data_IF_378669686081
#
_entry.id   IF_378669686081
#
_cell.length_a   1.000
_cell.length_b   1.000
_cell.length_c   1.000
_cell.angle_alpha   90.00
_cell.angle_beta   90.00
_cell.angle_gamma   90.00
#
_symmetry.space_group_name_H-M   'P 1'
#
loop_
_entity.id
_entity.type
_entity.pdbx_description
1 polymer ?
#
# COMPACT_ATOMS: atom_id res chain seq x y z
N UNK A 1 -40.65 10.03 -19.85
CA UNK A 1 -40.31 11.39 -20.16
C UNK A 1 -41.43 12.32 -19.71
N UNK A 2 -41.17 13.08 -18.51
CA UNK A 2 -41.97 14.51 -18.80
C UNK A 2 -40.54 15.04 -18.13
N UNK A 3 -40.28 16.38 -18.94
CA UNK A 3 -39.16 17.40 -19.05
C UNK A 3 -39.37 18.19 -17.77
N UNK A 4 -38.29 18.79 -16.62
CA UNK A 4 -39.21 19.25 -16.13
C UNK A 4 -39.08 21.16 -16.70
N UNK A 5 -40.07 21.41 -16.89
CA UNK A 5 -39.93 22.71 -17.45
C UNK A 5 -39.98 23.10 -15.87
N UNK A 6 -39.23 24.68 -16.61
CA UNK A 6 -39.24 25.72 -15.22
C UNK A 6 -39.71 27.03 -15.87
N UNK A 7 -40.45 27.44 -15.64
CA UNK A 7 -40.87 28.70 -16.00
C UNK A 7 -40.37 29.89 -14.72
N UNK A 8 -39.84 30.77 -15.69
CA UNK A 8 -39.46 32.19 -14.55
C UNK A 8 -39.98 33.55 -15.17
N UNK A 9 -40.53 34.29 -14.11
CA UNK A 9 -40.62 35.33 -14.74
C UNK A 9 -39.44 36.45 -14.78
N UNK A 10 -39.36 36.74 -16.16
CA UNK A 10 -37.71 37.64 -16.27
C UNK A 10 -38.45 39.13 -16.73
N UNK A 11 -37.98 40.18 -15.54
CA UNK A 11 -38.50 41.79 -16.37
C UNK A 11 -38.44 42.23 -17.31
N UNK A 12 -38.55 43.26 -17.43
CA UNK A 12 -39.07 44.30 -18.82
C UNK A 12 -37.64 45.29 -19.09
N UNK A 13 -37.33 45.01 -18.20
CA UNK A 13 -36.06 45.97 -18.23
C UNK A 13 -35.12 45.94 -19.16
N UNK A 14 -34.64 46.72 -20.18
CA UNK A 14 -33.35 45.79 -20.83
C UNK A 14 -32.40 45.91 -20.50
N UNK A 15 -31.44 44.89 -20.79
CA UNK A 15 -30.14 44.59 -20.16
C UNK A 15 -29.94 44.05 -18.41
N UNK A 16 -30.99 43.82 -18.29
CA UNK A 16 -31.21 43.29 -16.61
C UNK A 16 -30.79 41.88 -16.64
N UNK A 17 -29.75 41.42 -16.18
CA UNK A 17 -29.92 40.15 -15.16
C UNK A 17 -30.28 39.45 -13.97
N UNK A 18 -31.13 38.32 -13.79
CA UNK A 18 -31.48 37.79 -12.68
C UNK A 18 -30.88 36.46 -12.62
N UNK A 19 -30.52 36.64 -11.15
CA UNK A 19 -29.10 35.29 -10.72
C UNK A 19 -31.08 34.41 -10.52
N UNK A 20 -31.02 33.05 -11.18
CA UNK A 20 -31.74 31.95 -10.65
C UNK A 20 -31.24 31.14 -9.99
N UNK A 21 -31.17 31.12 -8.37
CA UNK A 21 -30.45 30.19 -7.63
C UNK A 21 -31.91 28.86 -7.87
N UNK A 22 -31.43 27.37 -8.51
CA UNK A 22 -31.72 26.45 -8.61
C UNK A 22 -31.87 25.83 -6.71
N UNK A 23 -32.75 25.01 -6.75
CA UNK A 23 -32.38 23.94 -5.55
C UNK A 23 -31.82 22.83 -6.07
N UNK A 24 -30.70 23.22 -5.08
CA UNK A 24 -29.82 22.02 -5.04
C UNK A 24 -28.45 21.73 -5.90
N UNK A 25 -27.22 22.27 -6.68
CA UNK A 25 -26.34 21.16 -7.19
C UNK A 25 -26.44 19.81 -6.24
N UNK A 26 -26.50 18.93 -6.61
CA UNK A 26 -26.13 17.45 -5.75
C UNK A 26 -24.86 17.70 -6.18
N UNK A 27 -24.14 17.80 -4.55
CA UNK A 27 -23.03 17.92 -4.38
C UNK A 27 -22.06 16.53 -3.99
N UNK A 28 -21.96 16.30 -5.36
CA UNK A 28 -21.51 15.15 -5.75
C UNK A 28 -20.13 14.77 -4.26
N UNK A 29 -19.75 14.33 -3.80
CA UNK A 29 -18.83 13.95 -2.72
C UNK A 29 -18.41 12.55 -3.44
N UNK A 30 -17.29 13.28 -4.37
CA UNK A 30 -16.65 11.55 -4.53
C UNK A 30 -15.33 11.68 -3.90
N UNK A 31 -15.50 10.34 -2.39
CA UNK A 31 -14.91 9.58 -2.06
C UNK A 31 -13.77 8.97 -2.53
N UNK A 32 -12.88 9.18 -3.13
CA UNK A 32 -11.63 8.88 -3.41
C UNK A 32 -10.66 7.99 -2.53
N UNK A 33 -10.46 6.36 -2.07
CA UNK A 33 -9.55 6.27 -1.00
C UNK A 33 -8.21 5.79 -2.23
N UNK A 34 -7.48 6.13 -1.96
CA UNK A 34 -6.22 5.52 -2.94
C UNK A 34 -5.09 5.31 -1.91
N UNK A 35 -5.32 3.46 -1.88
CA UNK A 35 -5.10 2.42 -1.86
C UNK A 35 -3.45 2.79 -2.50
N UNK A 36 -2.63 2.79 -1.79
CA UNK A 36 -0.77 2.56 -2.66
C UNK A 36 -0.72 1.59 -2.79
N UNK A 37 -0.55 0.38 -3.95
CA UNK A 37 -0.47 -1.47 -3.71
C UNK A 37 0.71 -1.52 -2.98
N UNK A 38 1.15 -2.38 -2.08
CA UNK A 38 1.94 -2.71 -1.26
C UNK A 38 1.98 -4.00 -1.52
N UNK A 39 3.79 -4.37 -2.66
CA UNK A 39 4.44 -5.43 -2.73
C UNK A 39 4.21 -5.74 -3.98
N UNK A 40 3.74 -5.28 -5.18
CA UNK A 40 2.65 -5.45 -6.39
C UNK A 40 4.53 -6.21 -6.90
N UNK A 41 5.52 -5.74 -6.77
CA UNK A 41 6.70 -6.36 -7.38
C UNK A 41 7.46 -7.38 -6.26
N UNK A 42 6.79 -7.25 -5.33
CA UNK A 42 7.26 -8.25 -3.91
C UNK A 42 8.39 -7.13 -3.07
N UNK A 43 9.63 -8.22 -2.32
CA UNK A 43 9.98 -7.52 -1.56
C UNK A 43 10.98 -7.57 -1.51
N UNK A 44 12.17 -7.03 -1.25
CA UNK A 44 13.64 -7.06 -0.82
C UNK A 44 13.72 -7.03 0.83
N UNK A 45 14.40 -8.14 1.23
CA UNK A 45 14.96 -8.18 2.64
C UNK A 45 16.24 -7.62 2.90
N UNK A 46 16.26 -6.79 3.84
CA UNK A 46 17.31 -6.96 4.67
C UNK A 46 17.60 -6.76 5.91
N UNK A 47 18.59 -7.43 6.79
CA UNK A 47 19.15 -7.21 8.17
C UNK A 47 19.39 -6.30 8.41
N UNK A 48 19.18 -5.38 9.49
CA UNK A 48 19.54 -4.28 9.81
C UNK A 48 20.69 -4.27 11.20
N UNK A 49 21.13 -3.52 11.80
CA UNK A 49 21.50 -3.32 13.10
C UNK A 49 20.98 -2.90 13.97
N UNK A 50 20.45 -3.75 15.15
CA UNK A 50 19.39 -3.69 16.43
C UNK A 50 19.66 -2.10 16.86
N UNK A 51 20.89 -1.77 17.05
CA UNK A 51 20.95 -0.79 17.99
C UNK A 51 22.30 0.49 17.26
N UNK A 52 22.27 1.59 17.46
CA UNK A 52 23.07 2.39 17.67
C UNK A 52 24.13 2.53 17.64
N UNK A 53 24.63 2.07 18.96
CA UNK A 53 25.55 1.61 19.44
C UNK A 53 26.57 0.47 19.44
N UNK A 54 26.47 -0.26 18.12
CA UNK A 54 26.74 -1.15 17.72
C UNK A 54 28.00 -1.14 17.49
N UNK A 55 29.22 -1.25 18.22
CA UNK A 55 30.63 -1.01 17.91
C UNK A 55 31.11 -1.11 16.28
N UNK A 56 30.60 -2.01 15.55
CA UNK A 56 31.05 -2.28 14.36
C UNK A 56 30.47 -1.14 13.32
N UNK A 57 29.20 -0.34 13.96
CA UNK A 57 28.18 0.72 13.48
C UNK A 57 29.13 2.70 13.18
N UNK A 58 29.48 2.16 14.94
CA UNK A 58 30.39 3.57 15.24
C UNK A 58 32.00 3.40 14.71
N UNK A 59 32.62 2.07 14.40
CA UNK A 59 33.81 2.01 13.44
C UNK A 59 33.70 2.74 12.13
N UNK A 60 32.19 2.59 11.05
CA UNK A 60 32.42 3.03 10.03
C UNK A 60 32.34 4.65 9.60
N UNK A 61 32.50 5.72 10.94
CA UNK A 61 32.14 6.95 10.63
C UNK A 61 31.49 7.33 10.14
N UNK A 62 30.10 6.98 9.86
CA UNK A 62 29.35 7.51 8.88
C UNK A 62 28.70 9.15 9.76
N UNK A 63 28.08 9.63 9.19
CA UNK A 63 27.25 10.85 8.95
C UNK A 63 25.97 10.26 9.67
N UNK A 64 25.05 11.35 10.76
CA UNK A 64 24.69 10.91 11.71
C UNK A 64 23.29 10.66 11.26
N UNK A 65 22.64 11.00 9.79
CA UNK A 65 21.27 10.86 9.15
C UNK A 65 22.20 9.35 8.26
N UNK A 66 22.80 8.83 8.05
CA UNK A 66 23.57 7.55 7.48
C UNK A 66 23.32 6.53 8.80
N UNK A 67 23.83 6.99 9.59
CA UNK A 67 24.10 6.16 10.97
C UNK A 67 22.60 5.29 11.14
N UNK A 68 21.59 6.46 11.53
CA UNK A 68 19.88 5.89 11.81
C UNK A 68 19.71 5.55 10.52
N UNK A 69 19.86 5.71 9.06
CA UNK A 69 19.62 4.66 7.92
C UNK A 69 20.10 3.35 7.89
N UNK A 70 20.89 3.15 8.67
CA UNK A 70 21.39 1.79 9.07
C UNK A 70 20.44 1.25 10.21
N UNK A 71 19.98 1.58 10.99
CA UNK A 71 19.25 1.36 12.32
C UNK A 71 17.90 1.02 12.21
N UNK A 72 16.63 2.25 11.65
CA UNK A 72 15.73 2.55 11.19
C UNK A 72 15.48 2.87 10.02
N UNK A 73 15.70 2.09 9.17
CA UNK A 73 15.15 2.34 7.43
C UNK A 73 13.92 2.78 7.47
N UNK A 74 12.90 2.45 8.35
CA UNK A 74 11.50 2.20 8.05
C UNK A 74 11.10 3.82 8.18
N UNK A 75 11.91 4.54 9.02
CA UNK A 75 11.59 6.30 9.78
C UNK A 75 12.33 7.00 9.31
N UNK A 76 13.81 6.94 8.32
CA UNK A 76 14.95 7.84 7.69
C UNK A 76 14.99 7.55 6.07
N UNK A 77 14.53 6.45 5.76
CA UNK A 77 14.93 6.29 4.67
C UNK A 77 16.30 5.22 4.57
N UNK A 78 16.08 4.07 3.38
CA UNK A 78 17.54 3.52 3.41
C UNK A 78 18.46 4.06 2.39
N UNK A 79 19.55 4.61 2.74
CA UNK A 79 20.70 5.21 1.99
C UNK A 79 21.94 4.50 2.09
N UNK A 80 22.93 4.31 1.09
CA UNK A 80 24.00 3.92 1.01
C UNK A 80 25.45 4.51 1.72
N UNK A 81 25.98 3.39 2.19
CA UNK A 81 27.24 4.08 3.36
C UNK A 81 27.83 5.52 2.99
N UNK A 82 27.72 5.47 1.42
CA UNK A 82 28.55 6.66 0.68
C UNK A 82 27.88 7.01 -0.62
N UNK A 83 27.30 7.96 -0.96
CA UNK A 83 26.79 8.05 -2.21
C UNK A 83 27.45 8.30 -3.22
N UNK A 84 27.56 8.38 -4.34
CA UNK A 84 28.38 8.45 -5.69
C UNK A 84 30.13 7.88 -5.45
N UNK A 85 30.07 7.16 -4.55
CA UNK A 85 31.35 6.79 -4.41
C UNK A 85 31.72 5.64 -5.56
N UNK A 86 32.93 5.31 -5.84
CA UNK A 86 33.62 4.76 -7.26
C UNK A 86 33.42 3.07 -6.92
N UNK A 87 33.78 2.69 -5.98
CA UNK A 87 33.12 1.13 -5.86
C UNK A 87 32.22 0.52 -6.73
N UNK A 88 32.81 -0.63 -7.29
CA UNK A 88 31.64 -1.23 -8.40
C UNK A 88 30.96 -1.88 -7.62
N UNK A 89 29.91 -2.85 -8.16
CA UNK A 89 29.07 -3.69 -7.94
C UNK A 89 30.29 -4.80 -7.36
N UNK A 90 31.04 -5.60 -8.05
CA UNK A 90 32.02 -6.18 -7.62
C UNK A 90 32.79 -6.13 -6.69
N UNK A 91 33.44 -4.63 -6.33
CA UNK A 91 34.34 -4.40 -5.13
C UNK A 91 33.40 -4.05 -4.29
N UNK A 92 32.11 -3.87 -4.38
CA UNK A 92 31.18 -3.84 -2.92
C UNK A 92 31.20 -4.97 -2.29
N UNK A 93 30.70 -6.12 -3.50
CA UNK A 93 30.13 -7.79 -3.00
C UNK A 93 30.86 -8.00 -2.12
N UNK A 94 32.40 -7.89 -2.88
CA UNK A 94 33.53 -8.28 -1.96
C UNK A 94 34.19 -7.78 -1.03
N UNK A 95 33.52 -6.62 -0.32
CA UNK A 95 33.48 -6.09 1.08
C UNK A 95 33.71 -4.46 1.05
N UNK A 96 33.67 -4.02 -0.19
CA UNK A 96 34.34 -2.50 0.23
C UNK A 96 33.23 -1.61 0.17
N UNK A 97 32.06 -1.96 1.42
CA UNK A 97 31.11 -1.57 1.25
C UNK A 97 31.22 0.01 1.88
N UNK A 98 31.97 0.79 1.18
CA UNK A 98 32.03 2.51 0.95
C UNK A 98 31.69 2.60 -0.16
N UNK A 99 30.44 2.28 -0.33
CA UNK A 99 29.78 2.89 -1.76
C UNK A 99 28.55 3.08 -1.67
N UNK A 100 28.27 2.99 -3.62
CA UNK A 100 26.83 4.02 -3.58
C UNK A 100 26.02 2.69 -3.84
N UNK A 101 26.15 1.56 -3.26
CA UNK A 101 25.20 0.22 -3.19
C UNK A 101 24.39 -0.17 -1.80
N UNK A 102 23.54 -0.42 -1.47
CA UNK A 102 22.70 -0.93 -0.34
C UNK A 102 22.74 -2.63 -0.74
N UNK A 103 22.88 -3.49 0.16
CA UNK A 103 23.26 -5.06 -0.43
C UNK A 103 21.41 -5.12 0.80
N UNK A 104 20.69 -6.23 -0.04
CA UNK A 104 19.64 -6.78 0.23
C UNK A 104 19.36 -8.24 -0.22
N UNK A 105 18.35 -9.28 0.00
CA UNK A 105 18.23 -10.37 -0.37
C UNK A 105 17.05 -10.32 -1.02
N UNK A 106 16.62 -11.32 -1.84
CA UNK A 106 15.57 -11.40 -2.57
C UNK A 106 14.59 -12.55 -1.76
N UNK A 107 15.28 -13.33 -0.83
CA UNK A 107 14.70 -14.34 0.10
C UNK A 107 14.03 -13.86 0.90
N UNK A 108 12.27 -13.79 0.71
CA UNK A 108 11.19 -13.26 1.43
C UNK A 108 10.34 -14.58 2.25
N UNK A 109 10.23 -14.23 3.35
CA UNK A 109 10.64 -12.99 4.31
C UNK A 109 11.54 -13.00 5.19
N UNK A 110 12.73 -14.21 4.96
CA UNK A 110 13.88 -14.43 5.98
C UNK A 110 14.83 -13.33 5.35
N UNK A 111 15.45 -13.18 4.95
CA UNK A 111 16.29 -12.62 3.69
C UNK A 111 17.44 -13.45 4.04
N UNK A 112 18.56 -12.99 3.90
CA UNK A 112 19.59 -13.62 4.04
C UNK A 112 20.24 -14.46 5.14
N UNK A 113 20.45 -16.02 5.61
CA UNK A 113 20.72 -16.86 6.45
C UNK A 113 22.10 -16.58 7.11
N UNK A 114 23.11 -15.54 6.30
CA UNK A 114 24.37 -15.38 6.79
C UNK A 114 24.08 -14.00 7.72
N UNK A 115 23.10 -13.38 7.60
CA UNK A 115 23.53 -11.84 8.29
C UNK A 115 22.03 -11.98 9.32
N UNK A 116 22.67 -11.88 11.04
CA UNK A 116 22.25 -11.56 11.84
C UNK A 116 21.37 -10.05 11.83
N UNK A 117 20.27 -10.17 12.54
CA UNK A 117 19.73 -8.48 13.13
C UNK A 117 18.36 -8.91 12.61
N UNK A 118 17.88 -7.68 12.39
CA UNK A 118 16.31 -6.99 12.59
C UNK A 118 16.47 -6.74 11.03
N UNK A 119 14.78 -7.81 10.13
CA UNK A 119 14.17 -7.34 9.15
C UNK A 119 13.64 -6.61 8.73
N UNK A 120 14.03 -5.74 8.01
CA UNK A 120 13.16 -4.63 7.16
C UNK A 120 13.12 -5.13 5.77
N UNK A 121 11.91 -4.90 5.17
CA UNK A 121 11.12 -4.81 3.84
C UNK A 121 11.07 -3.67 3.01
N UNK A 122 11.91 -4.07 1.69
CA UNK A 122 11.80 -3.09 0.54
C UNK A 122 10.68 -2.96 -0.16
N UNK A 123 10.16 -2.45 -0.22
CA UNK A 123 9.06 -2.76 -1.39
C UNK A 123 9.69 -2.42 -2.79
N UNK A 124 9.57 -2.97 -3.85
CA UNK A 124 10.31 -2.58 -5.05
C UNK A 124 9.95 -2.07 -5.89
N UNK A 125 8.31 -2.23 -5.94
CA UNK A 125 7.79 -0.95 -6.71
C UNK A 125 7.88 0.49 -6.43
N UNK A 126 7.92 0.52 -5.21
CA UNK A 126 7.85 2.08 -4.70
C UNK A 126 9.16 2.80 -4.25
N UNK A 127 10.35 1.47 -4.31
CA UNK A 127 11.50 2.00 -4.17
C UNK A 127 12.18 2.38 -6.02
N UNK A 128 11.35 1.45 -6.68
CA UNK A 128 11.78 2.07 -8.09
C UNK A 128 11.44 3.22 -8.14
N UNK A 129 10.17 3.29 -8.10
CA UNK A 129 9.12 4.75 -8.06
C UNK A 129 10.10 6.20 -7.93
N UNK A 130 10.93 5.99 -6.78
CA UNK A 130 11.33 6.39 -6.17
C UNK A 130 12.72 6.80 -6.80
N UNK A 131 13.38 6.21 -8.02
CA UNK A 131 14.13 6.09 -8.73
C UNK A 131 15.36 5.16 -8.51
N UNK A 132 15.50 4.19 -7.57
CA UNK A 132 16.09 3.04 -7.30
C UNK A 132 16.57 2.06 -8.29
N UNK A 133 17.47 1.88 -8.78
CA UNK A 133 17.99 0.70 -9.52
C UNK A 133 18.06 -0.09 -9.11
N UNK A 134 17.79 -1.10 -9.41
CA UNK A 134 18.37 -2.50 -8.82
C UNK A 134 18.77 -3.26 -9.56
N UNK A 135 20.29 -3.83 -9.06
CA UNK A 135 21.53 -5.16 -9.66
C UNK A 135 21.00 -6.39 -9.12
N UNK A 136 20.72 -6.79 -10.04
CA UNK A 136 19.99 -8.63 -9.41
C UNK A 136 21.20 -9.42 -9.22
N UNK A 137 20.68 -10.46 -8.44
CA UNK A 137 21.90 -11.67 -8.64
C UNK A 137 22.68 -11.93 -10.00
N UNK A 138 21.76 -11.88 -11.38
CA UNK A 138 22.91 -12.10 -12.59
C UNK A 138 23.70 -11.14 -12.65
N UNK A 139 22.88 -9.83 -12.55
CA UNK A 139 24.26 -8.78 -13.06
C UNK A 139 24.92 -8.79 -12.40
N UNK A 140 25.05 -9.34 -10.81
CA UNK A 140 25.79 -9.00 -9.77
C UNK A 140 27.14 -10.37 -10.04
N UNK A 141 26.47 -11.21 -10.89
CA UNK A 141 27.42 -12.16 -10.70
C UNK A 141 28.73 -12.85 -12.03
N UNK A 142 27.78 -11.58 -13.33
CA UNK A 142 28.03 -11.15 -14.14
C UNK A 142 29.06 -10.33 -14.23
N UNK A 143 29.36 -9.29 -13.02
CA UNK A 143 30.34 -8.17 -12.49
C UNK A 143 31.42 -8.76 -12.06
N UNK A 144 30.67 -10.35 -10.98
CA UNK A 144 32.47 -10.86 -10.43
C UNK A 144 33.27 -11.86 -11.03
N UNK A 145 32.62 -12.27 -12.54
CA UNK A 145 33.20 -12.83 -13.32
C UNK A 145 34.18 -11.65 -14.56
N UNK A 146 33.78 -10.83 -14.84
CA UNK A 146 34.52 -9.71 -15.28
C UNK A 146 35.51 -9.21 -14.35
N UNK A 147 35.45 -9.02 -13.12
CA UNK A 147 36.29 -8.71 -11.53
C UNK A 147 37.45 -9.93 -11.75
N UNK A 148 36.83 -11.13 -11.78
CA UNK A 148 38.01 -12.58 -11.80
C UNK A 148 38.84 -12.41 -13.19
N UNK A 149 38.15 -12.14 -14.34
CA UNK A 149 39.09 -12.12 -15.21
C UNK A 149 40.41 -10.90 -14.96
N UNK A 150 40.19 -9.81 -14.59
CA UNK A 150 41.10 -8.64 -14.23
C UNK A 150 41.91 -8.90 -12.86
N UNK A 151 41.50 -9.70 -12.14
CA UNK A 151 42.15 -10.42 -11.31
C UNK A 151 42.28 -11.66 -10.41
N UNK A 152 42.91 -12.28 -11.79
CA UNK A 152 43.26 -13.99 -11.81
C UNK A 152 43.39 -14.43 -10.17
N UNK A 153 44.86 -13.54 -9.63
CA UNK A 153 44.92 -14.11 -8.14
C UNK A 153 43.71 -14.02 -7.31
N UNK A 154 42.73 -13.30 -7.52
CA UNK A 154 41.27 -13.75 -6.44
C UNK A 154 40.51 -14.60 -6.70
N UNK A 155 40.71 -15.39 -8.18
CA UNK A 155 39.42 -15.88 -8.43
C UNK A 155 39.19 -16.94 -7.62
N UNK A 156 39.84 -17.95 -6.42
CA UNK A 156 38.91 -18.16 -5.33
C UNK A 156 37.85 -17.76 -4.78
N UNK A 157 38.64 -16.17 -4.20
CA UNK A 157 37.70 -15.73 -3.19
C UNK A 157 36.68 -15.07 -4.05
N UNK A 158 36.98 -14.83 -5.22
CA UNK A 158 35.54 -14.42 -5.79
C UNK A 158 34.40 -15.64 -6.04
N UNK A 159 34.90 -16.85 -6.59
CA UNK A 159 34.21 -17.71 -6.92
C UNK A 159 33.42 -18.34 -5.95
N UNK A 160 34.10 -18.07 -4.07
CA UNK A 160 33.23 -18.75 -3.08
C UNK A 160 32.02 -17.58 -2.58
N UNK A 161 32.52 -16.26 -3.04
CA UNK A 161 31.30 -14.95 -3.32
C UNK A 161 30.58 -15.53 -3.98
N UNK A 162 30.75 -15.51 -5.33
CA UNK A 162 29.84 -15.88 -6.12
C UNK A 162 28.84 -16.77 -5.43
N UNK A 163 29.16 -18.20 -5.06
CA UNK A 163 28.49 -19.15 -4.54
C UNK A 163 27.97 -18.07 -3.58
N UNK A 164 28.13 -17.96 -2.64
CA UNK A 164 27.51 -16.71 -1.54
C UNK A 164 26.47 -16.07 -2.29
N UNK A 165 26.46 -15.29 -2.83
CA UNK A 165 25.58 -14.42 -3.61
C UNK A 165 24.33 -15.26 -4.22
N UNK A 166 24.94 -16.81 -4.80
CA UNK A 166 23.95 -17.01 -6.05
C UNK A 166 22.56 -17.42 -4.89
N UNK A 167 23.74 -18.56 -4.16
CA UNK A 167 22.83 -20.00 -3.21
C UNK A 167 22.47 -19.54 -1.65
N UNK A 168 23.23 -18.46 -0.99
CA UNK A 168 22.50 -18.56 -0.13
C UNK A 168 22.05 -17.07 0.38
N UNK A 169 22.43 -15.74 -0.23
CA UNK A 169 22.23 -14.44 0.28
C UNK A 169 21.11 -14.11 -0.76
N UNK A 170 21.52 -14.63 -1.78
CA UNK A 170 20.30 -14.26 -3.23
C UNK A 170 20.57 -12.73 -3.48
N UNK A 171 21.44 -12.39 -3.41
CA UNK A 171 21.67 -10.50 -2.90
C UNK A 171 21.20 -10.21 -4.52
N UNK A 172 20.42 -8.69 -4.08
CA UNK A 172 20.64 -7.46 -4.71
C UNK A 172 20.88 -6.42 -4.40
N UNK A 173 21.31 -5.79 -4.94
CA UNK A 173 21.99 -4.60 -5.02
C UNK A 173 21.10 -3.09 -5.19
N UNK A 174 20.71 -2.59 -3.97
CA UNK A 174 19.91 -1.04 -4.31
C UNK A 174 20.71 -0.36 -4.48
N UNK A 175 20.71 0.66 -5.98
CA UNK A 175 21.51 1.58 -6.35
C UNK A 175 20.72 2.70 -6.08
N UNK A 176 20.84 3.86 -5.08
CA UNK A 176 19.55 5.16 -4.68
C UNK A 176 20.65 5.99 -3.96
N UNK A 177 20.75 7.39 -3.98
CA UNK A 177 20.69 8.34 -2.88
C UNK A 177 19.77 7.86 -1.75
N UNK A 178 18.61 7.37 -1.77
CA UNK A 178 17.65 7.77 -1.05
C UNK A 178 16.51 6.67 -1.67
N UNK A 179 16.11 5.69 -0.78
CA UNK A 179 14.81 5.06 -0.63
C UNK A 179 14.41 5.42 0.25
N UNK A 180 13.09 6.21 -0.03
CA UNK A 180 12.10 6.85 0.94
C UNK A 180 11.27 5.83 1.77
N UNK A 181 11.47 6.41 3.36
CA UNK A 181 10.70 5.84 4.32
C UNK A 181 9.52 4.74 4.04
N UNK A 182 8.39 5.65 3.38
CA UNK A 182 7.16 4.90 2.81
C UNK A 182 7.37 3.80 1.85
N UNK A 183 8.46 3.23 1.57
CA UNK A 183 8.81 2.45 0.74
C UNK A 183 9.66 0.93 1.38
N UNK A 184 9.69 1.24 2.94
CA UNK A 184 10.38 0.21 3.80
C UNK A 184 9.12 -0.15 5.06
N UNK A 185 9.67 -1.09 5.45
CA UNK A 185 8.70 -1.27 6.26
C UNK A 185 9.61 -2.99 7.11
N UNK A 186 8.88 -2.35 8.83
CA UNK A 186 9.55 -3.64 9.47
C UNK A 186 8.15 -4.71 9.90
N UNK A 187 8.66 -5.43 10.33
CA UNK A 187 7.17 -6.80 10.60
C UNK A 187 5.91 -6.17 10.50
N UNK A 188 6.07 -5.68 11.94
CA UNK A 188 4.60 -4.72 11.86
C UNK A 188 3.95 -3.71 11.18
N UNK A 189 4.35 -2.60 10.64
CA UNK A 189 4.31 -1.81 9.51
C UNK A 189 3.82 -2.84 8.30
N UNK A 190 4.40 -4.05 7.61
CA UNK A 190 4.42 -4.23 6.89
C UNK A 190 2.98 -5.18 6.70
N UNK A 191 2.85 -6.27 8.34
CA UNK A 191 1.62 -6.50 8.37
C UNK A 191 0.31 -5.87 8.51
N UNK A 192 0.34 -4.35 8.83
CA UNK A 192 -0.60 -3.66 8.76
C UNK A 192 -1.14 -3.22 7.39
N UNK A 193 0.09 -2.73 6.29
CA UNK A 193 0.25 -2.81 5.47
C UNK A 193 -0.38 -3.74 4.26
N UNK A 194 0.03 -4.65 4.88
CA UNK A 194 -1.13 -5.89 3.73
C UNK A 194 -2.54 -6.11 4.01
N UNK A 195 -2.84 -6.05 5.58
CA UNK A 195 -4.33 -5.86 5.92
C UNK A 195 -4.74 -4.34 4.98
N UNK A 196 -4.22 -3.59 5.28
CA UNK A 196 -4.60 -2.01 4.93
C UNK A 196 -5.04 -1.88 3.00
N UNK A 197 -4.11 -2.66 2.28
CA UNK A 197 -3.97 -3.10 0.93
C UNK A 197 -5.10 -4.02 0.99
N UNK A 198 -5.27 -5.04 1.67
CA UNK A 198 -6.45 -5.55 1.29
C UNK A 198 -8.04 -5.03 1.40
N UNK A 199 -7.89 -4.35 2.68
CA UNK A 199 -9.12 -3.19 2.48
C UNK A 199 -9.43 -2.15 1.25
N UNK A 200 -8.15 -1.41 1.25
CA UNK A 200 -7.86 -0.61 -0.16
C UNK A 200 -8.76 -1.13 -1.03
N UNK A 201 -8.13 -2.03 -1.38
CA UNK A 201 -8.84 -2.88 -2.88
C UNK A 201 -10.37 -2.80 -2.83
N UNK A 202 -11.10 -3.95 -1.68
CA UNK A 202 -12.22 -3.72 -1.07
C UNK A 202 -13.15 -2.58 -1.45
N UNK A 203 -12.77 -1.37 -0.47
CA UNK A 203 -13.27 -0.19 -0.50
C UNK A 203 -13.10 0.61 -2.26
N UNK A 204 -12.07 0.45 -2.82
CA UNK A 204 -11.90 1.15 -4.50
C UNK A 204 -12.88 0.41 -4.91
N UNK A 205 -13.21 -0.65 -4.86
CA UNK A 205 -14.05 -1.83 -5.94
C UNK A 205 -15.81 -1.26 -5.49
N UNK A 206 -15.72 -1.06 -4.09
CA UNK A 206 -16.86 -0.84 -3.44
C UNK A 206 -17.30 0.63 -3.95
N UNK A 207 -16.40 1.80 -4.07
CA UNK A 207 -16.84 3.59 -4.50
C UNK A 207 -16.66 3.66 -6.13
N UNK A 208 -16.43 2.78 -7.09
CA UNK A 208 -17.13 2.39 -7.85
C UNK A 208 -18.45 1.78 -8.52
N UNK A 209 -19.01 1.01 -7.08
CA UNK A 209 -20.20 0.34 -7.40
C UNK A 209 -21.41 1.09 -7.12
N UNK A 210 -21.59 1.73 -5.88
CA UNK A 210 -22.00 2.98 -5.44
C UNK A 210 -22.14 4.28 -5.54
N UNK A 211 -22.90 4.33 -7.11
CA UNK A 211 -22.77 5.70 -7.57
C UNK A 211 -23.90 6.26 -7.00
N UNK A 212 -23.69 7.08 -6.45
CA UNK A 212 -24.60 7.88 -5.17
C UNK A 212 -26.37 7.62 -5.88
N UNK A 213 -26.38 8.30 -6.86
CA UNK A 213 -27.86 8.55 -7.62
C UNK A 213 -29.38 7.61 -7.35
N UNK A 214 -28.60 6.25 -7.11
CA UNK A 214 -29.71 5.28 -7.17
C UNK A 214 -29.72 4.97 -5.90
N UNK A 215 -28.82 4.64 -5.21
CA UNK A 215 -28.68 4.89 -3.89
C UNK A 215 -29.57 5.60 -2.90
N UNK A 216 -29.86 7.16 -3.30
CA UNK A 216 -30.40 8.13 -2.56
C UNK A 216 -31.98 7.88 -2.37
N UNK A 217 -32.14 7.50 -4.12
CA UNK A 217 -33.85 7.57 -4.04
C UNK A 217 -34.31 6.12 -3.56
N UNK A 218 -33.62 5.01 -3.28
CA UNK A 218 -33.98 3.67 -2.71
C UNK A 218 -33.66 3.73 -0.96
N UNK A 219 -32.48 4.40 -0.63
CA UNK A 219 -33.13 5.37 0.98
C UNK A 219 -34.37 5.94 1.30
N UNK A 220 -34.43 7.10 0.22
CA UNK A 220 -35.43 7.68 0.26
C UNK A 220 -36.96 6.99 0.69
N UNK A 221 -36.68 6.03 -0.43
CA UNK A 221 -38.03 5.09 -0.27
C UNK A 221 -37.81 3.65 0.65
N UNK A 222 -36.92 3.73 1.48
CA UNK A 222 -36.81 2.61 2.30
C UNK A 222 -37.22 3.65 4.11
N UNK A 223 -36.93 5.08 3.98
CA UNK A 223 -37.05 5.50 4.74
C UNK A 223 -38.54 5.84 4.92
N UNK A 224 -38.96 6.62 3.50
CA UNK A 224 -40.69 6.83 3.58
C UNK A 224 -41.74 5.27 3.80
N UNK A 225 -41.01 3.75 3.48
CA UNK A 225 -41.82 2.89 3.38
C UNK A 225 -41.66 2.37 4.71
N UNK A 226 -40.62 2.66 5.82
CA UNK A 226 -40.24 2.15 7.33
C UNK A 226 -39.59 0.60 6.56
N UNK A 227 -39.06 0.55 5.58
CA UNK A 227 -38.90 -0.60 5.24
C UNK A 227 -37.39 -0.75 4.77
N UNK A 228 -36.53 -1.41 5.21
CA UNK A 228 -34.97 -1.76 4.30
C UNK A 228 -35.26 -2.52 2.94
N UNK A 229 -36.47 -2.93 2.52
CA UNK A 229 -36.81 -3.68 1.55
C UNK A 229 -35.97 -3.13 -0.09
N UNK A 230 -36.41 -1.75 -0.48
CA UNK A 230 -36.06 -1.03 -1.44
C UNK A 230 -34.46 -1.33 -1.29
N UNK A 231 -34.07 -0.42 -0.54
CA UNK A 231 -32.31 -0.18 -0.28
C UNK A 231 -31.55 -1.63 -0.31
N UNK A 232 -32.25 -2.73 0.46
CA UNK A 232 -31.96 -3.61 0.32
C UNK A 232 -31.41 -4.43 -1.16
N UNK A 233 -32.67 -4.15 -1.73
CA UNK A 233 -32.86 -4.70 -3.43
C UNK A 233 -32.26 -4.13 -4.13
N UNK A 234 -31.60 -2.66 -4.09
CA UNK A 234 -30.92 -1.77 -4.93
C UNK A 234 -29.33 -2.67 -4.75
N UNK A 235 -28.95 -2.39 -3.31
CA UNK A 235 -27.25 -3.04 -3.36
C UNK A 235 -27.77 -4.46 -3.42
N UNK A 236 -28.32 -5.53 -3.08
CA UNK A 236 -28.39 -6.77 -3.96
C UNK A 236 -27.99 -6.96 -5.72
N UNK A 237 -28.99 -5.59 -6.31
CA UNK A 237 -29.31 -5.73 -7.79
C UNK A 237 -27.58 -4.89 -8.09
N UNK A 238 -27.08 -4.18 -7.16
CA UNK A 238 -25.39 -3.66 -7.70
C UNK A 238 -24.28 -4.27 -7.18
N UNK A 239 -24.73 -5.33 -6.28
CA UNK A 239 -23.22 -5.75 -5.64
C UNK A 239 -24.15 -7.32 -5.71
N UNK A 240 -24.80 -7.94 -5.86
CA UNK A 240 -25.12 -9.27 -6.44
C UNK A 240 -24.36 -10.03 -7.74
N UNK A 241 -23.05 -9.46 -7.96
CA UNK A 241 -21.98 -10.61 -9.20
C UNK A 241 -21.21 -10.78 -8.16
N UNK A 242 -21.15 -10.30 -6.49
CA UNK A 242 -20.13 -10.59 -5.82
C UNK A 242 -20.76 -11.01 -5.16
N UNK A 243 -20.73 -12.81 -4.53
CA UNK A 243 -21.10 -13.19 -3.60
C UNK A 243 -20.80 -12.69 -2.20
N UNK A 244 -19.76 -12.48 -1.93
CA UNK A 244 -19.06 -11.78 -0.58
C UNK A 244 -19.56 -10.91 -0.35
N UNK A 245 -20.17 -10.01 -1.00
CA UNK A 245 -20.77 -8.56 -0.80
C UNK A 245 -21.96 -8.58 -0.80
N UNK A 246 -22.96 -9.75 -1.13
CA UNK A 246 -24.71 -10.22 -0.95
C UNK A 246 -24.24 -10.24 0.42
N UNK A 247 -23.81 -11.44 0.54
CA UNK A 247 -23.28 -12.24 2.26
C UNK A 247 -23.42 -11.52 3.13
N UNK A 248 -22.41 -10.07 3.44
CA UNK A 248 -22.06 -9.41 4.06
C UNK A 248 -23.11 -8.31 4.39
N UNK A 249 -23.55 -7.63 3.45
CA UNK A 249 -24.66 -6.70 3.43
C UNK A 249 -25.89 -7.16 4.32
N UNK A 250 -25.95 -8.56 4.12
CA UNK A 250 -27.28 -9.51 4.72
C UNK A 250 -26.85 -9.79 6.32
N UNK A 251 -25.91 -9.78 6.37
CA UNK A 251 -25.47 -9.93 7.89
C UNK A 251 -24.88 -8.65 8.85
N UNK A 252 -24.43 -7.48 8.20
CA UNK A 252 -24.39 -6.25 8.75
C UNK A 252 -25.21 -5.07 7.82
N UNK A 253 -25.50 -4.74 6.71
CA UNK A 253 -25.91 -3.42 6.43
C UNK A 253 -27.11 -3.54 6.32
N UNK A 254 -27.88 -5.00 6.81
CA UNK A 254 -29.65 -4.96 6.90
C UNK A 254 -29.51 -4.11 8.36
N UNK A 255 -28.84 -4.78 9.24
CA UNK A 255 -28.86 -3.97 10.59
C UNK A 255 -28.89 -2.64 10.77
N UNK A 256 -27.39 -2.40 9.97
CA UNK A 256 -27.28 -0.82 9.97
C UNK A 256 -28.10 0.10 9.55
N UNK A 257 -29.06 -0.34 7.95
CA UNK A 257 -29.90 0.61 7.35
C UNK A 257 -31.22 0.41 8.43
N UNK A 258 -31.73 -0.31 9.18
CA UNK A 258 -32.95 -0.57 10.09
C UNK A 258 -32.77 0.71 11.07
N UNK A 259 -31.41 0.50 12.05
CA UNK A 259 -31.09 1.63 12.64
C UNK A 259 -31.58 3.09 12.15
N UNK A 260 -30.48 3.28 10.48
CA UNK A 260 -30.95 4.31 9.75
C UNK A 260 -32.58 4.95 9.99
N UNK A 261 -33.28 4.31 9.59
CA UNK A 261 -34.91 3.84 9.18
C UNK A 261 -35.15 5.24 10.43
N UNK A 262 -35.25 5.04 11.30
CA UNK A 262 -35.55 5.43 12.32
C UNK A 262 -34.88 6.99 12.85
N UNK A 263 -33.51 7.37 12.36
CA UNK A 263 -32.64 8.26 12.89
C UNK A 263 -32.43 9.65 11.10
N UNK A 264 -32.75 8.68 10.08
CA UNK A 264 -33.28 9.99 9.06
C UNK A 264 -32.45 8.90 7.62
N UNK A 265 -32.54 9.39 6.63
CA UNK A 265 -31.69 9.18 5.30
C UNK A 265 -30.57 9.15 5.27
N UNK A 266 -29.77 10.05 6.00
CA UNK A 266 -28.30 10.23 6.05
C UNK A 266 -27.87 9.17 6.85
N UNK A 267 -28.57 8.62 7.97
CA UNK A 267 -27.90 7.47 8.59
C UNK A 267 -28.42 6.12 8.15
N UNK A 268 -29.15 5.83 7.11
CA UNK A 268 -29.49 4.55 6.27
C UNK A 268 -27.82 4.89 5.31
N UNK A 269 -27.67 5.78 4.95
CA UNK A 269 -26.43 5.20 3.97
C UNK A 269 -25.07 5.03 4.53
N UNK A 270 -25.22 5.79 5.90
CA UNK A 270 -23.96 5.91 6.61
C UNK A 270 -23.64 4.76 6.83
N UNK A 271 -24.72 3.97 7.79
CA UNK A 271 -25.11 2.71 8.17
C UNK A 271 -24.64 1.42 6.99
N UNK A 272 -25.28 1.65 5.65
CA UNK A 272 -25.10 0.51 4.36
C UNK A 272 -23.63 1.11 4.11
N UNK A 273 -23.06 2.04 3.92
CA UNK A 273 -21.37 2.15 3.86
C UNK A 273 -20.45 1.04 4.78
N UNK A 274 -21.04 1.16 6.09
CA UNK A 274 -20.55 0.62 7.18
C UNK A 274 -20.69 -0.73 7.20
N UNK A 275 -22.05 -1.21 7.00
CA UNK A 275 -22.21 -2.74 6.36
C UNK A 275 -21.55 -3.36 5.50
N UNK A 276 -21.61 -2.51 4.62
CA UNK A 276 -20.98 -3.44 3.36
C UNK A 276 -19.42 -3.48 3.17
N UNK A 277 -19.01 -2.21 3.95
CA UNK A 277 -17.40 -2.49 4.83
C UNK A 277 -16.86 -3.54 5.51
N UNK A 278 -17.88 -3.20 6.80
CA UNK A 278 -17.49 -4.10 7.72
C UNK A 278 -18.04 -5.77 7.06
N UNK A 279 -18.63 -5.94 6.09
CA UNK A 279 -19.30 -7.38 5.55
C UNK A 279 -18.60 -7.53 4.46
N UNK A 280 -17.98 -7.34 3.63
CA UNK A 280 -17.20 -7.74 2.84
C UNK A 280 -15.29 -7.93 3.49
N UNK A 281 -15.14 -6.72 4.19
CA UNK A 281 -13.95 -6.92 5.34
C UNK A 281 -13.66 -8.26 6.16
N UNK A 282 -14.77 -8.42 6.35
CA UNK A 282 -15.43 -10.28 7.26
C UNK A 282 -15.39 -11.55 5.78
N UNK A 283 -16.02 -11.23 4.92
CA UNK A 283 -15.57 -12.20 3.63
C UNK A 283 -14.29 -12.45 3.29
N UNK A 284 -13.33 -11.29 3.17
CA UNK A 284 -12.22 -11.23 2.46
C UNK A 284 -11.24 -12.05 3.41
N UNK A 285 -11.29 -11.47 4.69
CA UNK A 285 -10.66 -10.94 5.99
C UNK A 285 -10.69 -11.52 7.01
N UNK A 286 -11.34 -13.08 7.03
CA UNK A 286 -12.48 -13.68 8.19
C UNK A 286 -11.25 -13.98 9.27
N UNK A 287 -9.85 -14.24 8.85
CA UNK A 287 -9.15 -14.59 10.15
C UNK A 287 -8.99 -12.89 10.86
N UNK A 288 -9.51 -11.91 10.37
CA UNK A 288 -8.75 -10.75 10.84
C UNK A 288 -9.63 -10.04 11.72
N UNK A 289 -10.99 -10.68 11.44
CA UNK A 289 -12.69 -10.39 12.11
C UNK A 289 -12.42 -11.18 13.50
N UNK A 290 -12.03 -12.55 13.19
CA UNK A 290 -11.92 -13.71 14.29
C UNK A 290 -11.25 -13.44 15.00
N UNK A 291 -9.99 -12.96 14.80
CA UNK A 291 -8.98 -12.32 15.97
C UNK A 291 -8.70 -11.01 16.97
N UNK A 292 -10.20 -10.13 16.15
CA UNK A 292 -10.41 -8.73 17.10
C UNK A 292 -11.96 -9.43 18.04
N UNK A 293 -12.20 -10.92 17.72
CA UNK A 293 -13.41 -10.89 18.65
C UNK A 293 -12.98 -12.16 19.41
N UNK A 294 -12.00 -13.10 19.36
CA UNK A 294 -11.43 -13.96 20.04
C UNK A 294 -9.92 -13.93 19.72
N UNK A 295 -9.31 -13.75 20.29
CA UNK A 295 -7.38 -14.16 20.19
C UNK A 295 -7.54 -15.55 19.93
N UNK A 296 -6.65 -16.22 19.00
CA UNK A 296 -6.42 -17.58 19.17
C UNK A 296 -5.07 -17.21 19.74
#
# INVERSE_FOLDING_TARGET
>A
MSAFEFETLTNTAPGSRRDVTSHHMPARAFFFIVVDEVGKEGFLVRKVYATPTSPYLSSMNLSPLAQLSQVQPEKYGLMPKKWGAPPTVAEHVMGNSSSSYVSSSSIFPEGSPRFDGRSVFIDIAKAKAAGARLVSTEEILASLNQYKAQNPHLAKRVDKIAMYVQDFDREVLVHSEKVPPKAIFNTSSLKVAKVATGAGRVVQVLGIVLTAYDLEQASEKSFQAKSVKPISAEVIRQAGGWGAAAAGFKLGGVAGAALGIETGPGAVLTGLAGGIIFGAAGYFGADWVADHIDKN
#
